data_IF_978450980873
#
_entry.id   IF_978450980873
#
_cell.length_a   1.000
_cell.length_b   1.000
_cell.length_c   1.000
_cell.angle_alpha   90.00
_cell.angle_beta   90.00
_cell.angle_gamma   90.00
#
_symmetry.space_group_name_H-M   'P 1'
#
loop_
_entity.id
_entity.type
_entity.pdbx_description
1 polymer ?
#
# COMPACT_ATOMS: atom_id res chain seq x y z
N UNK A 1 -27.44 -9.95 -19.96
CA UNK A 1 -26.00 -8.87 -19.97
C UNK A 1 -27.04 -7.55 -19.31
N UNK A 2 -27.28 -7.52 -17.75
CA UNK A 2 -28.43 -6.54 -17.45
C UNK A 2 -27.12 -5.76 -16.56
N UNK A 3 -27.17 -4.34 -17.80
CA UNK A 3 -25.99 -3.21 -17.51
C UNK A 3 -26.77 -2.48 -16.05
N UNK A 4 -25.99 -2.62 -15.35
CA UNK A 4 -26.23 -1.89 -13.82
C UNK A 4 -26.09 -0.70 -13.91
N UNK A 5 -27.05 0.54 -14.57
CA UNK A 5 -26.54 1.77 -15.08
C UNK A 5 -25.85 2.20 -14.01
N UNK A 6 -26.45 2.39 -12.52
CA UNK A 6 -26.18 3.28 -11.39
C UNK A 6 -24.71 2.52 -11.13
N UNK A 7 -24.18 1.20 -10.91
CA UNK A 7 -22.51 0.54 -10.57
C UNK A 7 -21.67 1.64 -11.67
N UNK A 8 -22.13 1.54 -13.03
CA UNK A 8 -21.44 2.36 -13.97
C UNK A 8 -21.31 3.34 -13.86
N UNK A 9 -22.20 4.50 -13.05
CA UNK A 9 -22.30 5.99 -13.08
C UNK A 9 -21.51 6.24 -12.12
N UNK A 10 -21.52 5.34 -10.64
CA UNK A 10 -20.59 5.55 -9.33
C UNK A 10 -18.95 5.13 -10.04
N UNK A 11 -19.13 4.29 -10.67
CA UNK A 11 -17.67 3.98 -11.23
C UNK A 11 -16.58 5.21 -12.44
N UNK A 12 -17.71 5.19 -13.23
CA UNK A 12 -17.23 6.69 -13.79
C UNK A 12 -17.28 7.98 -13.13
N UNK A 13 -17.93 8.02 -12.49
CA UNK A 13 -17.30 9.37 -11.43
C UNK A 13 -16.47 9.51 -10.82
N UNK A 14 -16.37 8.17 -9.98
CA UNK A 14 -14.79 7.88 -9.11
C UNK A 14 -13.88 8.03 -9.72
N UNK A 15 -13.36 7.20 -11.41
CA UNK A 15 -12.68 7.48 -11.75
C UNK A 15 -11.60 8.89 -12.40
N UNK A 16 -13.12 9.51 -12.75
CA UNK A 16 -13.01 11.44 -12.95
C UNK A 16 -12.82 11.92 -11.99
N UNK A 17 -13.36 11.99 -10.80
CA UNK A 17 -13.10 12.32 -9.48
C UNK A 17 -11.33 12.01 -9.25
N UNK A 18 -10.75 10.68 -8.92
CA UNK A 18 -9.55 10.18 -9.03
C UNK A 18 -8.04 11.01 -10.00
N UNK A 19 -8.48 11.04 -11.06
CA UNK A 19 -7.68 11.91 -12.50
C UNK A 19 -8.03 13.19 -12.17
N UNK A 20 -9.09 14.17 -12.16
CA UNK A 20 -9.10 15.61 -11.32
C UNK A 20 -8.16 15.72 -10.73
N UNK A 21 -8.37 14.57 -9.41
CA UNK A 21 -7.40 14.95 -7.97
C UNK A 21 -5.91 14.94 -8.53
N UNK A 22 -5.69 13.81 -9.34
CA UNK A 22 -4.25 13.46 -9.82
C UNK A 22 -3.34 14.87 -10.92
N UNK A 23 -4.44 15.67 -11.78
CA UNK A 23 -4.11 16.39 -12.39
C UNK A 23 -3.71 17.76 -11.95
N UNK A 24 -4.68 18.18 -10.52
CA UNK A 24 -4.17 18.99 -9.60
C UNK A 24 -3.19 19.01 -8.53
N UNK A 25 -2.96 17.99 -8.21
CA UNK A 25 -1.72 17.69 -7.44
C UNK A 25 -0.46 17.29 -8.45
N UNK A 26 -0.56 16.62 -9.74
CA UNK A 26 0.44 17.25 -10.62
C UNK A 26 0.92 18.64 -10.68
N UNK A 27 0.19 19.69 -10.75
CA UNK A 27 0.49 21.44 -10.68
C UNK A 27 0.90 21.50 -9.46
N UNK A 28 0.81 20.88 -8.34
CA UNK A 28 1.66 21.14 -7.18
C UNK A 28 2.72 20.94 -7.20
N UNK A 29 3.29 19.69 -7.79
CA UNK A 29 4.79 19.02 -7.86
C UNK A 29 5.92 19.57 -8.81
N UNK A 30 6.71 20.55 -8.16
CA UNK A 30 7.42 20.92 -8.78
C UNK A 30 9.26 20.54 -8.79
N UNK A 31 9.73 19.74 -7.66
CA UNK A 31 10.58 19.35 -7.62
C UNK A 31 10.24 17.81 -6.75
N UNK A 32 12.00 16.97 -6.35
CA UNK A 32 12.07 15.63 -5.59
C UNK A 32 11.35 15.45 -4.74
N UNK A 33 11.29 16.47 -3.98
CA UNK A 33 10.71 16.33 -2.54
C UNK A 33 9.36 16.81 -2.55
N UNK A 34 9.09 17.36 -3.43
CA UNK A 34 7.45 17.42 -3.94
C UNK A 34 6.44 16.46 -3.86
N UNK A 35 7.46 15.93 -4.94
CA UNK A 35 6.84 14.45 -5.34
C UNK A 35 6.86 13.40 -4.12
N UNK A 36 8.32 13.41 -3.52
CA UNK A 36 7.87 12.43 -2.21
C UNK A 36 7.30 12.38 -0.69
N UNK A 37 7.39 13.61 -1.02
CA UNK A 37 6.58 14.26 0.57
C UNK A 37 5.75 15.15 0.61
N UNK A 38 5.27 15.73 -0.82
CA UNK A 38 4.17 16.55 -0.93
C UNK A 38 4.50 17.57 -0.15
N UNK A 39 5.59 18.15 -0.87
CA UNK A 39 6.11 19.71 -0.01
C UNK A 39 6.47 19.69 1.36
N UNK A 40 6.34 18.45 2.37
CA UNK A 40 6.20 18.54 3.70
C UNK A 40 4.73 19.00 4.28
N UNK A 41 3.90 19.69 2.87
CA UNK A 41 2.85 21.13 3.74
C UNK A 41 1.65 19.49 3.81
N UNK A 42 1.47 18.76 3.90
CA UNK A 42 0.30 17.96 3.70
C UNK A 42 0.48 17.36 5.23
N UNK A 43 -0.92 17.98 5.76
CA UNK A 43 -1.27 18.17 7.31
C UNK A 43 -1.13 16.84 7.69
N UNK A 44 -1.01 16.72 9.16
CA UNK A 44 -1.02 15.09 9.98
C UNK A 44 -1.68 14.15 9.65
N UNK A 45 -2.92 14.67 9.25
CA UNK A 45 -3.92 13.62 9.51
C UNK A 45 -3.92 13.03 8.03
N UNK A 46 -3.68 13.86 6.82
CA UNK A 46 -3.74 13.79 5.82
C UNK A 46 -2.58 12.40 5.13
N UNK A 47 -1.54 12.86 5.94
CA UNK A 47 -0.24 12.07 5.78
C UNK A 47 -0.53 10.80 6.00
N UNK A 48 -1.48 10.86 7.37
CA UNK A 48 -1.70 9.41 8.30
C UNK A 48 -2.74 9.08 7.52
N UNK A 49 -3.81 9.68 6.91
CA UNK A 49 -4.52 8.35 6.72
C UNK A 49 -4.01 8.21 4.99
N UNK A 50 -3.07 8.43 4.29
CA UNK A 50 -2.61 8.28 3.19
C UNK A 50 -1.14 6.87 3.68
N UNK A 51 -0.19 6.99 4.20
CA UNK A 51 -0.04 5.90 5.15
C UNK A 51 -0.56 4.80 5.58
N UNK A 52 -2.41 4.56 5.94
CA UNK A 52 -2.97 3.59 6.24
C UNK A 52 -3.54 3.08 4.92
N UNK A 53 -3.67 4.01 3.89
CA UNK A 53 -5.08 3.59 3.17
C UNK A 53 -3.45 2.62 2.26
N UNK A 54 -2.02 2.88 2.24
CA UNK A 54 -1.08 2.09 2.05
C UNK A 54 -0.85 0.78 2.28
N UNK A 55 -0.94 0.88 3.64
CA UNK A 55 -0.84 -0.37 4.67
C UNK A 55 -2.23 -1.26 4.48
N UNK A 56 -3.64 -1.05 3.88
CA UNK A 56 -4.51 -1.23 3.54
C UNK A 56 -4.57 -2.13 1.95
N UNK A 57 -4.28 -3.51 2.24
CA UNK A 57 -4.15 -4.05 1.28
C UNK A 57 -5.28 -4.97 0.69
N UNK A 58 -5.61 -5.65 0.05
CA UNK A 58 -6.88 -6.47 -0.36
C UNK A 58 -6.96 -7.52 0.72
N UNK A 59 -5.61 -7.74 1.49
CA UNK A 59 -6.00 -8.70 2.33
C UNK A 59 -7.15 -8.19 3.62
N UNK A 60 -6.88 -7.00 3.75
CA UNK A 60 -8.39 -6.46 4.86
C UNK A 60 -9.07 -6.12 4.50
N UNK A 61 -9.61 -6.24 2.97
CA UNK A 61 -10.71 -5.97 2.36
C UNK A 61 -11.43 -7.22 2.46
N UNK A 62 -10.72 -8.36 1.86
CA UNK A 62 -11.27 -10.20 1.73
C UNK A 62 -11.03 -10.89 2.77
N UNK A 63 -9.55 -10.96 3.22
CA UNK A 63 -8.98 -11.41 4.31
C UNK A 63 -9.99 -11.33 5.83
N UNK A 64 -9.59 -10.56 6.03
CA UNK A 64 -10.03 -9.91 7.74
C UNK A 64 -12.12 -10.51 8.01
N UNK A 65 -12.63 -9.80 6.77
CA UNK A 65 -13.96 -10.11 6.68
C UNK A 65 -14.75 -11.73 6.17
N UNK A 66 -13.59 -12.76 5.56
CA UNK A 66 -13.45 -14.15 5.32
C UNK A 66 -13.10 -14.68 6.52
N UNK A 67 -12.21 -14.28 7.12
CA UNK A 67 -11.97 -14.93 8.37
C UNK A 67 -12.82 -14.61 9.20
N UNK A 68 -13.41 -13.90 9.68
CA UNK A 68 -14.77 -13.26 10.31
C UNK A 68 -15.48 -14.09 9.74
N UNK A 69 -16.44 -14.33 8.95
CA UNK A 69 -17.23 -14.91 8.31
C UNK A 69 -17.42 -16.54 8.19
N UNK A 70 -15.65 -17.26 8.27
CA UNK A 70 -15.48 -18.61 8.56
C UNK A 70 -15.41 -18.88 9.80
N UNK A 71 -14.51 -18.09 10.88
CA UNK A 71 -14.37 -18.33 12.70
C UNK A 71 -15.21 -17.80 13.44
N UNK A 72 -16.01 -16.82 12.84
CA UNK A 72 -17.03 -16.06 14.17
C UNK A 72 -16.06 -14.48 14.94
N UNK A 73 -17.21 -13.89 15.55
CA UNK A 73 -16.24 -13.02 16.06
C UNK A 73 -15.42 -13.04 16.91
N UNK A 74 -14.65 -14.27 16.92
CA UNK A 74 -13.72 -14.47 18.01
C UNK A 74 -12.49 -13.62 16.90
N UNK A 75 -12.55 -13.65 15.84
CA UNK A 75 -11.13 -13.26 14.80
C UNK A 75 -11.27 -11.20 14.85
N UNK A 76 -11.86 -10.68 15.53
CA UNK A 76 -12.22 -9.69 15.74
C UNK A 76 -11.30 -8.80 16.88
N UNK A 77 -10.12 -10.00 17.43
CA UNK A 77 -8.99 -9.42 17.75
C UNK A 77 -8.09 -9.04 17.02
N UNK A 78 -8.21 -9.85 15.79
CA UNK A 78 -7.31 -8.89 14.84
C UNK A 78 -7.30 -8.02 14.97
N UNK A 79 -8.52 -7.51 14.07
CA UNK A 79 -8.69 -6.05 13.94
C UNK A 79 -8.27 -4.71 15.16
N UNK A 80 -8.47 -5.48 16.52
CA UNK A 80 -8.23 -4.47 17.40
C UNK A 80 -6.40 -4.63 17.87
N UNK A 81 -5.77 -6.00 17.71
CA UNK A 81 -4.39 -5.85 18.05
C UNK A 81 -3.92 -5.18 16.63
N UNK A 82 -4.47 -5.12 15.46
CA UNK A 82 -3.78 -3.64 13.90
C UNK A 82 -4.00 -2.83 14.71
N UNK A 83 -4.80 -2.32 15.54
CA UNK A 83 -5.01 -0.66 15.61
C UNK A 83 -4.46 -0.60 16.68
N UNK A 84 -4.10 -1.14 17.61
CA UNK A 84 -3.05 -0.54 18.82
C UNK A 84 -1.63 -1.15 18.32
N UNK A 85 -1.33 -2.33 17.52
CA UNK A 85 -0.14 -2.02 16.90
C UNK A 85 0.30 -0.63 16.24
N UNK A 86 -0.57 -0.70 15.26
CA UNK A 86 -0.26 0.97 14.18
C UNK A 86 -0.07 2.07 15.09
N UNK A 87 -1.03 2.13 16.14
CA UNK A 87 -1.00 3.20 16.99
C UNK A 87 0.53 3.08 17.68
N UNK A 88 0.83 1.98 18.24
CA UNK A 88 2.09 1.96 19.33
C UNK A 88 3.61 2.34 18.03
N UNK A 89 3.39 1.40 16.86
CA UNK A 89 4.32 1.79 15.74
C UNK A 89 4.48 2.85 15.50
N UNK A 90 3.52 3.99 15.42
CA UNK A 90 3.66 5.61 15.54
C UNK A 90 4.25 6.13 15.89
N UNK A 91 3.71 5.82 17.30
CA UNK A 91 3.83 6.28 18.66
C UNK A 91 5.35 6.41 19.16
N UNK A 92 6.13 5.15 19.00
CA UNK A 92 7.01 4.59 19.45
C UNK A 92 8.31 4.83 18.41
N UNK A 93 8.24 4.30 17.12
CA UNK A 93 9.01 3.98 15.98
C UNK A 93 9.15 5.54 15.08
N UNK A 94 8.05 5.93 14.41
CA UNK A 94 7.73 6.77 13.36
C UNK A 94 8.68 8.31 13.86
N UNK A 95 8.06 8.73 15.25
CA UNK A 95 8.77 9.74 16.04
C UNK A 95 9.82 9.84 15.91
N UNK A 96 10.80 8.65 16.27
CA UNK A 96 11.83 8.82 16.56
C UNK A 96 13.07 8.82 15.56
N UNK A 97 12.20 7.88 14.49
CA UNK A 97 12.78 7.43 13.40
C UNK A 97 13.00 9.30 12.31
N UNK A 98 11.99 9.96 12.31
CA UNK A 98 11.56 11.29 11.77
C UNK A 98 13.16 12.26 12.77
N UNK A 99 13.12 11.73 13.97
CA UNK A 99 14.51 12.48 14.27
C UNK A 99 15.77 12.48 14.27
N UNK A 100 15.82 11.07 13.59
CA UNK A 100 16.61 10.96 13.02
C UNK A 100 17.57 10.91 11.83
N UNK A 101 16.27 10.92 10.77
CA UNK A 101 16.20 11.31 9.34
C UNK A 101 17.02 12.51 9.49
N UNK A 102 16.06 13.26 10.16
CA UNK A 102 16.73 14.70 10.03
C UNK A 102 18.28 15.03 10.15
N UNK A 103 18.56 14.18 11.44
CA UNK A 103 20.00 14.32 11.79
C UNK A 103 21.30 13.81 10.43
N UNK A 104 20.51 12.63 10.18
CA UNK A 104 21.44 12.13 8.56
C UNK A 104 21.13 12.33 7.33
N UNK A 105 21.38 13.55 7.02
CA UNK A 105 20.74 14.04 5.79
C UNK A 105 19.54 14.40 5.01
N UNK A 106 18.05 14.37 5.76
CA UNK A 106 17.37 14.02 5.92
C UNK A 106 16.95 13.03 4.73
N UNK A 107 17.43 11.96 4.96
CA UNK A 107 16.89 10.79 4.19
C UNK A 107 15.45 10.25 4.39
N UNK A 108 14.80 10.41 2.91
CA UNK A 108 13.44 10.20 2.33
C UNK A 108 13.34 8.75 2.51
N UNK A 109 14.27 8.01 2.34
CA UNK A 109 14.02 6.13 2.62
C UNK A 109 14.43 5.45 3.53
N UNK A 110 14.41 4.82 3.78
CA UNK A 110 14.86 3.97 4.77
C UNK A 110 16.59 3.27 3.96
N UNK A 111 16.56 2.57 2.69
CA UNK A 111 17.92 2.62 2.43
C UNK A 111 18.76 3.92 2.35
N UNK A 112 18.26 4.89 1.73
CA UNK A 112 18.65 6.56 2.48
C UNK A 112 19.32 6.82 3.39
N UNK A 113 18.43 6.25 4.28
CA UNK A 113 19.06 6.53 5.64
C UNK A 113 20.06 5.74 6.80
N UNK A 114 20.02 4.48 5.96
CA UNK A 114 21.24 3.56 6.21
C UNK A 114 22.19 3.83 5.77
N UNK A 115 22.10 4.19 4.38
CA UNK A 115 23.44 4.80 3.78
C UNK A 115 24.12 5.94 4.18
N UNK A 116 23.51 7.07 4.54
CA UNK A 116 23.55 8.64 5.60
C UNK A 116 24.35 8.13 6.80
N UNK A 117 23.27 6.71 7.55
CA UNK A 117 23.94 7.00 9.13
C UNK A 117 25.18 6.50 8.76
N UNK A 118 25.57 5.53 8.14
CA UNK A 118 26.77 4.64 8.12
C UNK A 118 27.84 4.99 7.57
N UNK A 119 27.45 6.53 6.60
CA UNK A 119 28.43 6.97 6.09
C UNK A 119 29.32 5.97 4.65
N UNK A 120 28.50 4.67 4.04
CA UNK A 120 28.85 3.66 3.06
C UNK A 120 29.15 4.94 2.10
N UNK A 121 30.62 5.18 1.51
CA UNK A 121 31.14 5.38 0.28
C UNK A 121 31.05 4.08 -0.82
N UNK A 122 30.54 3.01 -0.63
CA UNK A 122 30.37 2.21 -1.49
C UNK A 122 28.50 1.82 -2.42
N UNK A 123 27.98 2.67 -1.35
CA UNK A 123 26.39 2.17 -2.05
C UNK A 123 25.77 0.77 -1.59
N UNK A 124 26.52 -0.35 -0.74
CA UNK A 124 26.32 -1.43 -0.89
C UNK A 124 25.01 -1.54 0.26
N UNK A 125 25.21 -1.04 1.54
CA UNK A 125 23.76 -0.84 2.30
C UNK A 125 22.13 -0.47 1.64
N UNK A 126 22.71 0.59 0.52
CA UNK A 126 21.39 1.13 0.02
C UNK A 126 21.23 -0.17 -0.79
N UNK A 127 21.86 -1.19 -2.08
CA UNK A 127 21.20 -1.87 -3.04
C UNK A 127 21.07 -3.29 -1.62
N UNK A 128 21.65 -3.57 -1.16
CA UNK A 128 20.86 -4.57 -0.19
C UNK A 128 19.78 -4.33 0.38
N UNK A 129 19.33 -3.50 1.04
CA UNK A 129 17.84 -2.91 1.88
C UNK A 129 16.92 -2.57 0.61
N UNK A 130 17.60 -2.23 0.08
CA UNK A 130 16.43 -1.78 -1.48
C UNK A 130 16.44 -3.64 -1.84
N UNK A 131 16.67 -4.27 -2.45
CA UNK A 131 16.93 -5.89 -2.44
C UNK A 131 15.96 -6.39 -1.37
N UNK A 132 16.27 -6.16 -0.32
CA UNK A 132 15.44 -6.66 0.98
C UNK A 132 13.67 -6.65 0.90
N UNK A 133 13.96 -5.27 0.68
CA UNK A 133 12.32 -4.64 0.40
C UNK A 133 11.66 -4.93 -1.06
N UNK A 134 12.54 -5.04 -1.62
CA UNK A 134 12.14 -5.87 -3.31
C UNK A 134 11.66 -7.34 -2.99
N UNK A 135 12.31 -8.20 -2.31
CA UNK A 135 11.81 -9.67 -1.76
C UNK A 135 10.82 -9.35 -1.40
N UNK A 136 10.35 -8.53 -0.07
CA UNK A 136 9.44 -8.65 0.68
C UNK A 136 8.17 -8.33 0.12
N UNK A 137 8.76 -7.27 -0.82
CA UNK A 137 7.16 -6.97 -1.65
C UNK A 137 6.45 -7.89 -2.80
N UNK A 138 7.73 -8.79 -3.04
CA UNK A 138 7.26 -9.51 -4.20
C UNK A 138 7.04 -10.71 -3.64
N UNK A 139 7.59 -11.19 -1.83
CA UNK A 139 6.24 -12.11 -1.11
C UNK A 139 4.73 -12.16 -1.45
N UNK A 140 5.03 -10.38 -0.71
CA UNK A 140 3.37 -10.41 -0.48
C UNK A 140 2.80 -10.00 -1.98
N UNK A 141 3.18 -9.92 -2.58
CA UNK A 141 2.48 -9.65 -4.20
C UNK A 141 2.29 -10.62 -4.75
N UNK A 142 3.26 -11.78 -5.38
CA UNK A 142 3.31 -12.91 -5.70
C UNK A 142 2.09 -13.90 -5.34
N UNK A 143 1.63 -14.31 -4.05
CA UNK A 143 0.63 -15.19 -4.07
C UNK A 143 -0.55 -14.74 -4.51
N UNK A 144 -0.66 -13.24 -4.49
CA UNK A 144 -1.63 -12.57 -4.77
C UNK A 144 -2.20 -12.98 -6.54
N UNK A 145 -0.71 -12.28 -7.00
CA UNK A 145 -1.51 -12.76 -8.80
C UNK A 145 -1.36 -13.99 -9.19
N UNK A 146 -0.68 -14.96 -8.75
CA UNK A 146 -1.18 -16.72 -8.84
C UNK A 146 -2.50 -17.04 -8.58
N UNK A 147 -2.68 -16.46 -6.97
CA UNK A 147 -4.14 -16.79 -7.04
C UNK A 147 -5.61 -16.12 -7.97
N UNK A 148 -5.12 -15.00 -8.45
CA UNK A 148 -5.71 -14.37 -9.74
C UNK A 148 -5.71 -14.69 -10.76
N UNK A 149 -4.12 -15.45 -11.18
CA UNK A 149 -4.06 -16.38 -12.24
C UNK A 149 -4.83 -17.70 -12.15
N UNK A 150 -5.09 -18.68 -11.15
CA UNK A 150 -5.54 -19.65 -10.92
C UNK A 150 -6.75 -19.61 -11.12
N UNK A 151 -7.65 -18.62 -10.43
CA UNK A 151 -8.93 -18.16 -10.82
C UNK A 151 -9.34 -17.89 -12.21
N UNK A 152 -9.07 -17.37 -12.91
CA UNK A 152 -9.30 -16.92 -14.06
C UNK A 152 -9.11 -18.27 -15.19
N UNK A 153 -8.10 -19.03 -14.75
CA UNK A 153 -7.71 -20.40 -15.56
C UNK A 153 -9.19 -21.17 -15.24
N UNK A 154 -9.24 -21.40 -13.98
CA UNK A 154 -10.56 -22.23 -13.63
C UNK A 154 -11.98 -21.73 -14.10
N UNK A 155 -12.11 -20.16 -14.45
CA UNK A 155 -13.43 -20.05 -15.09
C UNK A 155 -12.92 -20.19 -16.46
N UNK A 156 -12.00 -19.66 -17.02
CA UNK A 156 -11.80 -20.18 -18.17
C UNK A 156 -12.16 -21.66 -18.68
N UNK A 157 -11.81 -22.50 -18.02
CA UNK A 157 -11.82 -23.64 -18.72
C UNK A 157 -13.28 -24.51 -18.00
N UNK A 158 -14.11 -23.37 -17.01
CA UNK A 158 -15.04 -23.99 -17.06
C UNK A 158 -16.43 -23.93 -18.04
N UNK A 159 -16.05 -22.08 -18.68
CA UNK A 159 -16.54 -21.65 -19.83
C UNK A 159 -16.75 -22.50 -21.09
N UNK A 160 -15.04 -23.41 -21.31
CA UNK A 160 -15.27 -24.03 -22.20
C UNK A 160 -15.55 -24.85 -22.11
N UNK A 161 -15.73 -25.68 -21.16
CA UNK A 161 -16.47 -27.34 -20.86
C UNK A 161 -18.36 -26.88 -20.63
N UNK A 162 -18.92 -25.57 -20.73
CA UNK A 162 -20.07 -25.12 -21.16
C UNK A 162 -20.29 -24.78 -22.38
N UNK A 163 -19.52 -24.72 -23.00
CA UNK A 163 -19.64 -24.55 -24.54
C UNK A 163 -19.65 -25.76 -25.32
N UNK A 164 -18.78 -26.75 -25.16
CA UNK A 164 -18.45 -27.95 -25.36
C UNK A 164 -19.68 -29.21 -25.66
N UNK A 165 -20.92 -29.15 -24.97
CA UNK A 165 -21.52 -30.08 -24.78
C UNK A 165 -22.63 -29.49 -25.46
#
# INVERSE_FOLDING_TARGET
MTTNTPMLVTFAIYIFVMIFIGLIAYRATNNFDDYILGGRSLGSVVTALSAGASDMSGWLLMGLPGAVFIYGISESWIAIGLVIGAYLNWKLVAGRLRVHTEANNNALTLPDYFTSRFADKSKLLRIISALVILVFLLFILLPVLLLVQHYSTVYLTSVIKMQSG
#
